data_IF_992322374694
#
_entry.id   IF_992322374694
#
_cell.length_a   1.000
_cell.length_b   1.000
_cell.length_c   1.000
_cell.angle_alpha   90.00
_cell.angle_beta   90.00
_cell.angle_gamma   90.00
#
_symmetry.space_group_name_H-M   'P 1'
#
loop_
_entity.id
_entity.type
_entity.pdbx_description
1 polymer ?
#
# COMPACT_ATOMS: atom_id res chain seq x y z
N UNK A 1 -9.73 -0.58 -13.87
CA UNK A 1 -8.50 1.06 -13.05
C UNK A 1 -7.54 0.41 -13.87
N UNK A 2 -6.54 -0.05 -14.20
CA UNK A 2 -5.71 -0.51 -15.03
C UNK A 2 -6.11 -0.06 -16.59
N UNK A 3 -7.19 -0.51 -16.90
CA UNK A 3 -7.42 -0.43 -18.46
C UNK A 3 -7.67 0.81 -18.44
N UNK A 4 -8.61 1.56 -17.29
CA UNK A 4 -8.56 2.77 -17.43
C UNK A 4 -7.68 3.39 -17.48
N UNK A 5 -6.48 2.98 -16.76
CA UNK A 5 -4.95 4.00 -16.86
C UNK A 5 -3.99 4.14 -17.87
N UNK A 6 -4.21 2.75 -18.40
CA UNK A 6 -3.49 2.52 -19.69
C UNK A 6 -4.63 3.60 -20.77
N UNK A 7 -5.54 3.59 -20.65
CA UNK A 7 -6.36 4.11 -21.58
C UNK A 7 -6.08 5.78 -21.25
N UNK A 8 -5.80 6.33 -20.79
CA UNK A 8 -5.46 7.75 -19.92
C UNK A 8 -4.20 7.82 -20.31
N UNK A 9 -3.18 6.60 -20.06
CA UNK A 9 -1.99 6.55 -20.05
C UNK A 9 -1.61 7.85 -19.11
N UNK A 10 -1.92 7.63 -17.80
CA UNK A 10 -2.33 8.16 -16.49
C UNK A 10 -1.06 7.55 -15.08
N UNK A 11 -0.39 8.23 -14.74
CA UNK A 11 0.13 7.64 -13.16
C UNK A 11 -0.74 7.06 -12.28
N UNK A 12 -0.50 5.74 -11.99
CA UNK A 12 -1.23 4.99 -10.73
C UNK A 12 -0.50 5.26 -9.35
N UNK A 13 -1.23 6.08 -8.70
CA UNK A 13 -0.74 5.76 -7.14
C UNK A 13 -2.06 5.23 -6.35
N UNK A 14 -1.64 4.02 -5.17
CA UNK A 14 -2.18 3.57 -4.31
C UNK A 14 -2.24 3.99 -3.23
N UNK A 15 -3.66 4.29 -2.03
CA UNK A 15 -3.64 4.09 -0.59
C UNK A 15 -2.86 2.86 -0.38
N UNK A 16 -2.48 2.80 0.66
CA UNK A 16 -1.46 1.55 1.41
C UNK A 16 -2.72 0.49 1.95
N UNK A 17 -4.00 0.66 1.84
CA UNK A 17 -5.19 -0.31 1.43
C UNK A 17 -5.39 -0.51 0.05
N UNK A 18 -4.73 0.26 -0.88
CA UNK A 18 -4.84 -0.26 -2.58
C UNK A 18 -3.90 -1.19 -2.77
N UNK A 19 -3.02 -1.19 -2.08
CA UNK A 19 -1.68 -1.46 -2.72
C UNK A 19 -1.54 -3.15 -3.26
N UNK A 20 -1.12 -3.30 -4.18
CA UNK A 20 -1.57 -4.50 -5.14
C UNK A 20 -2.34 -4.77 -6.18
N UNK A 21 -3.47 -3.79 -6.04
CA UNK A 21 -4.24 -3.20 -6.83
C UNK A 21 -3.55 -3.08 -8.49
N UNK A 22 -2.62 -2.21 -8.59
CA UNK A 22 -1.75 -2.65 -9.37
C UNK A 22 -0.38 -3.02 -8.87
N UNK A 23 0.63 -3.69 -10.51
CA UNK A 23 1.82 -4.07 -9.96
C UNK A 23 2.64 -2.94 -9.95
N UNK A 24 3.43 -2.61 -9.09
CA UNK A 24 5.10 -1.68 -8.72
C UNK A 24 6.00 -1.44 -10.07
N UNK A 25 5.47 -2.64 -10.55
CA UNK A 25 6.27 -3.18 -11.63
C UNK A 25 5.08 -2.85 -13.15
N UNK A 26 4.10 -2.12 -13.27
CA UNK A 26 3.66 -2.12 -14.13
C UNK A 26 4.12 -0.51 -14.85
N UNK A 27 3.97 -0.38 -16.13
CA UNK A 27 4.77 1.28 -16.35
C UNK A 27 3.92 2.11 -15.79
N UNK A 28 2.61 2.65 -15.97
CA UNK A 28 2.50 3.37 -14.89
C UNK A 28 2.00 3.39 -13.50
N UNK A 29 2.54 2.45 -12.52
CA UNK A 29 2.56 1.70 -11.30
C UNK A 29 3.46 2.48 -10.84
N UNK A 30 2.92 3.79 -9.64
CA UNK A 30 3.57 4.38 -9.07
C UNK A 30 3.97 3.95 -7.62
N UNK A 31 3.57 3.02 -7.05
CA UNK A 31 3.22 2.17 -5.83
C UNK A 31 2.48 2.92 -4.80
N UNK A 32 2.64 2.94 -3.69
CA UNK A 32 1.86 3.71 -2.67
C UNK A 32 1.98 5.15 -2.24
N UNK A 33 1.06 6.21 -2.24
CA UNK A 33 1.04 7.57 -1.75
C UNK A 33 0.88 7.62 -0.30
N UNK A 34 1.78 8.60 0.33
CA UNK A 34 1.75 9.08 1.66
C UNK A 34 2.59 8.84 2.95
N UNK A 35 2.46 8.45 4.02
CA UNK A 35 3.32 8.41 5.17
C UNK A 35 4.05 6.90 4.95
N UNK A 36 3.07 6.22 4.19
CA UNK A 36 4.18 4.47 4.00
C UNK A 36 4.23 4.68 2.58
N UNK A 37 4.54 5.72 1.61
CA UNK A 37 4.39 6.12 0.39
C UNK A 37 5.77 5.75 -0.67
N UNK A 38 5.73 5.61 -1.15
CA UNK A 38 7.20 5.86 -2.04
C UNK A 38 7.60 6.81 -2.70
N UNK A 39 8.58 7.18 -3.08
CA UNK A 39 9.17 9.12 -3.80
C UNK A 39 8.54 8.98 -4.83
N UNK A 40 8.40 7.93 -5.79
CA UNK A 40 7.33 8.02 -7.21
C UNK A 40 5.81 8.52 -6.88
N UNK A 41 5.16 8.15 -5.93
CA UNK A 41 3.92 8.30 -5.79
C UNK A 41 4.10 9.88 -5.45
N UNK A 42 4.88 10.33 -4.66
CA UNK A 42 4.82 11.62 -3.60
C UNK A 42 5.20 12.46 -5.36
N UNK A 43 5.72 12.49 -5.89
CA UNK A 43 6.30 13.41 -7.10
C UNK A 43 5.52 13.25 -8.23
N UNK A 44 4.71 12.46 -8.75
CA UNK A 44 3.53 12.62 -9.46
C UNK A 44 2.16 13.16 -8.67
N UNK A 45 2.34 12.72 -7.87
CA UNK A 45 1.46 14.16 -6.58
C UNK A 45 1.50 15.29 -6.76
N UNK A 46 2.58 15.64 -6.88
CA UNK A 46 3.27 16.80 -6.79
C UNK A 46 2.47 17.73 -8.12
N UNK A 47 3.67 16.68 -9.45
CA UNK A 47 3.75 17.12 -10.34
C UNK A 47 2.64 17.35 -11.09
N UNK A 48 1.28 16.41 -11.41
CA UNK A 48 0.05 16.53 -11.30
C UNK A 48 -0.69 17.52 -11.76
N UNK A 49 -1.34 17.89 -12.63
CA UNK A 49 -2.22 19.02 -13.13
C UNK A 49 -3.32 18.21 -12.71
N UNK A 50 -4.24 17.43 -12.65
CA UNK A 50 -5.79 17.31 -12.24
C UNK A 50 -5.43 15.48 -11.22
N UNK A 51 -6.65 15.35 -10.64
CA UNK A 51 -6.28 14.12 -9.66
C UNK A 51 -7.70 13.39 -10.48
N UNK A 52 -7.95 12.30 -10.80
CA UNK A 52 -8.47 11.10 -10.76
C UNK A 52 -8.48 10.26 -9.73
N UNK A 53 -9.74 10.43 -8.41
CA UNK A 53 -9.56 9.51 -7.39
C UNK A 53 -10.57 8.91 -7.39
N UNK A 54 -10.64 7.23 -7.24
CA UNK A 54 -11.45 5.98 -6.80
C UNK A 54 -11.50 5.33 -5.97
N UNK A 55 -12.48 5.39 -5.21
CA UNK A 55 -12.73 4.59 -3.95
C UNK A 55 -11.73 4.94 -2.37
N UNK A 56 -10.26 6.53 -2.75
CA UNK A 56 -9.85 6.60 -1.66
C UNK A 56 -9.99 6.97 -0.79
N UNK A 57 -9.67 7.22 0.53
CA UNK A 57 -9.79 7.88 1.53
C UNK A 57 -9.34 9.22 1.54
N UNK A 58 -9.51 10.07 1.55
CA UNK A 58 -8.68 11.52 1.87
C UNK A 58 -8.07 11.60 3.57
N UNK A 59 -7.47 10.62 3.75
CA UNK A 59 -7.28 10.39 5.18
C UNK A 59 -6.21 11.12 5.20
N UNK A 60 -5.15 12.35 6.26
CA UNK A 60 -3.89 12.86 6.11
C UNK A 60 -2.50 11.86 6.06
N UNK A 61 -2.71 10.63 6.47
CA UNK A 61 -2.10 9.30 6.20
C UNK A 61 -1.89 9.13 4.27
N UNK A 62 -3.03 8.91 3.69
CA UNK A 62 -2.63 9.23 2.15
C UNK A 62 -2.08 10.34 1.64
N UNK A 63 -2.41 11.51 1.94
CA UNK A 63 -1.50 12.84 1.57
C UNK A 63 -2.03 13.45 0.18
N UNK A 64 -3.24 12.84 0.04
CA UNK A 64 -3.69 13.70 -1.46
C UNK A 64 -4.16 14.90 -1.30
N UNK A 65 -3.46 16.20 -1.84
CA UNK A 65 -3.19 17.34 -2.21
C UNK A 65 -4.50 17.76 -2.40
N UNK A 66 -4.97 18.74 -1.49
CA UNK A 66 -6.30 19.91 -1.53
C UNK A 66 -6.60 20.77 -2.69
N UNK A 67 -5.41 20.86 -3.47
CA UNK A 67 -4.76 21.91 -4.08
C UNK A 67 -4.86 22.03 -5.78
N UNK A 68 -5.30 21.05 -6.14
CA UNK A 68 -5.41 20.09 -7.41
C UNK A 68 -6.79 19.83 -7.91
N UNK A 69 -7.51 19.97 -8.96
CA UNK A 69 -8.98 19.64 -9.95
C UNK A 69 -8.75 18.06 -9.28
N UNK A 70 -10.48 17.90 -8.67
CA UNK A 70 -10.28 16.56 -8.46
C UNK A 70 -11.22 16.06 -8.71
N UNK A 71 -11.32 15.21 -9.71
CA UNK A 71 -12.33 14.23 -9.83
C UNK A 71 -12.19 12.86 -9.29
N UNK A 72 -13.41 13.19 -8.15
CA UNK A 72 -13.91 11.70 -7.01
C UNK A 72 -15.17 10.84 -7.72
N UNK A 73 -14.76 9.76 -7.71
CA UNK A 73 -15.84 8.53 -7.79
C UNK A 73 -15.73 7.56 -6.45
N UNK A 74 -16.97 7.65 -5.91
CA UNK A 74 -17.09 6.32 -4.80
C UNK A 74 -18.51 5.88 -5.06
N UNK A 75 -18.52 4.79 -3.88
CA UNK A 75 -19.73 4.30 -4.16
C UNK A 75 -20.98 4.70 -2.51
N UNK A 76 -20.07 4.95 -1.96
CA UNK A 76 -20.95 5.61 -0.70
C UNK A 76 -20.58 7.51 -0.92
N UNK A 77 -21.94 7.78 -0.99
CA UNK A 77 -22.22 9.12 -1.13
C UNK A 77 -21.92 10.05 0.20
N UNK A 78 -21.29 9.89 1.29
CA UNK A 78 -21.22 10.28 2.41
C UNK A 78 -19.38 10.59 2.60
N UNK A 79 -18.73 9.97 1.43
CA UNK A 79 -17.34 10.22 1.27
C UNK A 79 -17.09 11.10 0.28
N UNK A 80 -18.17 11.56 -0.39
CA UNK A 80 -17.63 12.12 -1.65
C UNK A 80 -17.56 13.90 -0.67
N UNK A 81 -16.78 14.32 -1.45
CA UNK A 81 -16.57 15.83 -1.05
C UNK A 81 -15.91 15.97 0.47
N UNK A 82 -15.83 14.94 1.21
CA UNK A 82 -16.29 14.99 2.49
C UNK A 82 -15.02 15.60 3.62
N UNK A 83 -13.65 15.63 2.89
CA UNK A 83 -12.57 16.10 3.70
C UNK A 83 -12.03 17.38 2.44
N UNK A 84 -12.40 17.47 1.40
CA UNK A 84 -11.83 18.13 0.26
C UNK A 84 -13.23 18.67 -0.71
N UNK A 85 -12.86 19.77 -0.92
CA UNK A 85 -14.03 20.30 -1.85
C UNK A 85 -13.36 19.64 -3.28
N UNK A 86 -14.23 18.89 -4.01
CA UNK A 86 -13.75 18.42 -5.25
C UNK A 86 -14.72 19.12 -6.34
N UNK A 87 -13.85 18.99 -7.86
CA UNK A 87 -14.89 19.43 -9.30
C UNK A 87 -16.03 18.59 -9.57
N UNK A 88 -15.12 17.52 -9.14
CA UNK A 88 -16.77 16.91 -9.82
C UNK A 88 -17.14 15.39 -9.19
N UNK A 89 -17.87 15.37 -8.49
CA UNK A 89 -17.83 14.13 -7.69
C UNK A 89 -19.14 12.95 -8.42
N UNK A 90 -18.90 12.04 -8.17
CA UNK A 90 -19.45 10.73 -9.37
C UNK A 90 -19.81 9.70 -8.35
N UNK A 91 -20.99 9.41 -7.68
CA UNK A 91 -21.75 8.47 -6.96
C UNK A 91 -21.67 6.98 -8.14
N UNK A 92 -21.23 6.37 -7.43
CA UNK A 92 -21.55 4.72 -8.34
C UNK A 92 -20.96 4.00 -7.91
N UNK A 93 -21.01 2.51 -8.36
CA UNK A 93 -20.61 1.87 -7.96
C UNK A 93 -19.10 1.81 -8.85
N UNK A 94 -17.90 1.69 -8.16
CA UNK A 94 -17.00 1.57 -8.87
C UNK A 94 -15.91 0.84 -10.17
N UNK A 95 -16.56 -0.46 -10.25
CA UNK A 95 -16.26 -1.60 -11.40
C UNK A 95 -16.90 -0.81 -12.51
N UNK A 96 -18.59 -0.46 -12.65
CA UNK A 96 -19.49 -0.34 -12.74
C UNK A 96 -19.25 1.10 -13.68
N UNK A 97 -18.93 2.18 -12.85
CA UNK A 97 -18.16 3.77 -13.20
C UNK A 97 -16.71 3.46 -13.73
N UNK A 98 -16.18 2.66 -13.43
CA UNK A 98 -14.79 2.55 -14.34
C UNK A 98 -14.87 2.05 -15.88
N UNK A 99 -15.91 1.39 -15.68
CA UNK A 99 -15.51 -0.16 -17.33
C UNK A 99 -16.76 1.18 -18.08
N UNK A 100 -17.66 1.95 -17.57
CA UNK A 100 -18.23 2.72 -18.56
C UNK A 100 -17.45 4.03 -19.22
N UNK A 101 -16.63 4.88 -18.09
CA UNK A 101 -15.26 5.57 -18.60
C UNK A 101 -14.38 4.70 -19.71
N UNK A 102 -13.86 3.64 -19.25
CA UNK A 102 -13.06 3.19 -20.35
C UNK A 102 -13.67 2.91 -21.89
N UNK A 103 -15.04 2.70 -21.47
CA UNK A 103 -16.09 2.37 -23.04
C UNK A 103 -16.07 3.30 -23.41
N UNK A 104 -16.33 4.94 -23.00
CA UNK A 104 -16.13 6.17 -23.53
C UNK A 104 -15.67 6.60 -24.66
N UNK A 105 -16.14 6.92 -25.85
CA UNK A 105 -15.26 7.86 -26.73
C UNK A 105 -14.45 8.73 -26.15
N UNK A 106 -13.71 8.69 -25.15
CA UNK A 106 -13.11 10.41 -24.42
C UNK A 106 -12.32 10.96 -25.61
N UNK A 107 -12.48 11.80 -26.76
CA UNK A 107 -11.66 12.42 -27.82
C UNK A 107 -10.62 12.96 -26.81
N UNK A 108 -9.48 12.28 -27.44
CA UNK A 108 -7.90 12.41 -26.43
C UNK A 108 -6.58 12.49 -27.38
N UNK A 109 -6.48 13.83 -27.28
CA UNK A 109 -4.98 13.75 -27.64
C UNK A 109 -3.84 13.52 -26.26
N UNK A 110 -3.87 12.18 -26.63
CA UNK A 110 -2.85 11.72 -25.71
C UNK A 110 -1.41 12.37 -25.73
N UNK A 111 -0.60 13.14 -24.99
CA UNK A 111 0.35 14.38 -25.25
C UNK A 111 1.66 13.81 -25.12
N UNK A 112 1.70 13.07 -23.79
CA UNK A 112 2.77 13.14 -22.75
C UNK A 112 2.76 11.41 -22.66
N UNK A 113 3.53 10.07 -22.92
CA UNK A 113 4.14 9.30 -22.38
C UNK A 113 4.37 8.97 -21.17
N UNK A 114 4.03 8.89 -19.99
CA UNK A 114 5.08 8.64 -18.56
C UNK A 114 5.44 7.67 -18.13
N UNK A 115 5.09 6.83 -18.84
CA UNK A 115 6.07 5.58 -18.76
C UNK A 115 7.65 5.29 -18.39
N UNK A 116 8.24 6.07 -19.65
CA UNK A 116 9.69 6.16 -19.34
C UNK A 116 10.23 7.02 -18.13
N UNK A 117 9.02 7.96 -17.80
CA UNK A 117 9.55 8.86 -16.51
C UNK A 117 9.49 8.05 -15.14
N UNK A 118 7.98 7.24 -15.03
CA UNK A 118 7.91 5.96 -13.87
C UNK A 118 9.05 5.27 -13.91
N UNK A 119 9.54 4.89 -14.97
CA UNK A 119 10.67 3.83 -14.97
C UNK A 119 11.77 4.39 -14.53
N UNK A 120 12.21 5.50 -14.74
CA UNK A 120 13.82 6.27 -14.08
C UNK A 120 13.58 7.26 -12.69
N UNK A 121 12.59 7.04 -12.50
CA UNK A 121 11.94 7.53 -10.77
C UNK A 121 12.02 5.97 -10.24
N UNK A 122 11.86 5.10 -10.81
CA UNK A 122 11.69 3.76 -10.13
C UNK A 122 13.48 3.05 -9.97
N UNK A 123 13.99 3.57 -10.88
CA UNK A 123 15.63 2.92 -11.09
C UNK A 123 16.12 3.96 -10.03
N UNK A 124 15.94 5.44 -9.82
CA UNK A 124 16.72 5.92 -8.97
C UNK A 124 16.24 5.47 -7.79
N UNK A 125 14.93 5.38 -7.22
CA UNK A 125 14.49 4.55 -5.82
C UNK A 125 15.44 3.49 -6.06
N UNK A 126 15.03 2.49 -6.20
CA UNK A 126 15.76 1.19 -6.85
C UNK A 126 17.61 1.25 -5.89
N UNK A 127 18.48 2.12 -6.78
CA UNK A 127 19.65 3.08 -6.67
C UNK A 127 20.14 3.33 -5.11
N UNK A 128 19.19 4.40 -4.39
CA UNK A 128 19.04 4.24 -3.29
C UNK A 128 18.59 3.54 -2.44
N UNK A 129 17.79 2.33 -2.48
CA UNK A 129 17.63 1.86 -1.70
C UNK A 129 18.88 0.94 -1.45
N UNK A 130 19.34 0.41 -2.59
CA UNK A 130 20.71 -0.47 -2.33
C UNK A 130 21.63 0.26 -1.96
N UNK A 131 22.20 1.67 -1.96
CA UNK A 131 23.02 2.22 -1.57
C UNK A 131 22.70 2.14 0.54
N UNK A 132 20.93 2.36 0.50
CA UNK A 132 20.86 2.54 1.67
C UNK A 132 21.04 0.98 2.47
N UNK A 133 21.31 -0.52 2.20
CA UNK A 133 21.44 -1.63 2.26
C UNK A 133 22.78 -1.84 2.81
N UNK A 134 23.93 -0.96 2.01
CA UNK A 134 25.12 -1.08 2.64
C UNK A 134 25.31 -0.47 3.72
N UNK A 135 24.63 0.76 4.39
CA UNK A 135 24.79 1.02 5.79
C UNK A 135 24.87 0.29 6.94
N UNK A 136 25.62 0.27 7.40
CA UNK A 136 25.84 -0.81 8.96
C UNK A 136 25.28 0.10 9.56
N UNK A 137 24.28 -0.33 10.48
CA UNK A 137 23.68 0.21 11.51
C UNK A 137 24.39 -0.29 12.97
N UNK A 138 24.93 -0.74 12.96
CA UNK A 138 25.76 -1.89 13.85
C UNK A 138 25.03 -2.90 15.10
N UNK A 139 23.63 -2.87 14.70
CA UNK A 139 22.76 -3.90 15.54
C UNK A 139 21.56 -4.18 14.75
N UNK A 140 21.38 -5.75 14.42
CA UNK A 140 20.60 -6.13 13.57
C UNK A 140 20.19 -5.99 12.21
N UNK A 141 19.17 -6.27 11.66
CA UNK A 141 18.51 -6.06 10.18
C UNK A 141 17.64 -4.98 9.93
N UNK A 142 18.24 -4.34 9.00
CA UNK A 142 17.76 -2.93 8.66
C UNK A 142 16.44 -3.01 8.12
N UNK A 143 14.90 -2.92 8.35
CA UNK A 143 13.57 -2.84 7.52
C UNK A 143 13.61 -2.75 5.77
N UNK A 144 14.92 -2.03 5.55
CA UNK A 144 14.95 -1.96 3.83
C UNK A 144 15.40 -3.77 3.24
N UNK A 145 16.63 -3.77 4.01
CA UNK A 145 16.90 -5.43 3.94
C UNK A 145 15.53 -6.77 4.32
N UNK A 146 15.21 -6.49 4.97
CA UNK A 146 13.71 -7.45 5.18
C UNK A 146 12.70 -6.91 4.40
N UNK A 147 12.13 -5.86 3.31
CA UNK A 147 11.06 -5.77 2.59
C UNK A 147 11.54 -6.36 1.43
N UNK A 148 13.23 -5.70 0.66
CA UNK A 148 13.61 -6.09 -0.04
C UNK A 148 13.96 -7.82 -0.73
N UNK A 149 14.57 -8.14 0.94
CA UNK A 149 14.70 -9.85 0.55
C UNK A 149 12.79 -10.56 0.41
N UNK A 150 11.91 -10.06 1.11
CA UNK A 150 10.49 -10.39 0.84
C UNK A 150 10.10 -9.79 -0.46
N UNK A 151 10.33 -9.05 -1.16
CA UNK A 151 9.88 -8.59 -2.70
C UNK A 151 10.66 -9.53 -3.27
N UNK A 152 11.77 -10.37 -3.05
CA UNK A 152 12.13 -11.37 -3.80
C UNK A 152 11.69 -12.79 -3.80
N UNK A 153 11.31 -13.12 -2.77
CA UNK A 153 11.29 -14.47 -2.02
C UNK A 153 9.75 -14.70 -1.90
N UNK A 154 8.88 -13.39 -1.62
CA UNK A 154 7.08 -14.12 -1.43
C UNK A 154 6.80 -14.55 -3.25
N UNK A 155 6.01 -15.53 -2.78
CA UNK A 155 5.37 -16.03 -3.93
C UNK A 155 4.45 -14.63 -4.70
N UNK A 156 4.12 -14.83 -6.04
CA UNK A 156 3.35 -13.84 -6.37
C UNK A 156 1.97 -13.68 -6.33
N UNK A 157 1.50 -14.96 -5.95
CA UNK A 157 0.16 -15.33 -5.63
C UNK A 157 -0.20 -15.16 -3.98
N UNK A 158 1.27 -14.81 -3.04
CA UNK A 158 0.88 -14.79 -1.71
C UNK A 158 -0.05 -13.88 -1.23
N UNK A 159 -1.12 -13.77 -0.39
CA UNK A 159 -2.01 -13.07 0.87
C UNK A 159 -0.72 -12.61 2.04
N UNK A 160 -0.66 -11.36 1.70
CA UNK A 160 0.21 -10.91 2.76
C UNK A 160 -0.85 -10.04 3.52
N UNK A 161 -0.51 -10.55 5.10
CA UNK A 161 -1.25 -9.52 5.82
C UNK A 161 -0.54 -8.84 6.90
N UNK A 162 -1.15 -7.46 7.04
CA UNK A 162 -0.15 -6.54 7.42
C UNK A 162 -0.06 -6.01 8.90
N UNK A 163 0.11 -6.11 9.93
CA UNK A 163 0.28 -5.39 10.86
C UNK A 163 0.75 -3.66 11.24
N UNK A 164 -0.34 -3.16 12.03
CA UNK A 164 -0.10 -1.76 12.08
C UNK A 164 1.07 -0.93 12.97
N UNK A 165 2.00 -0.52 12.67
CA UNK A 165 3.28 0.22 13.27
C UNK A 165 4.26 0.45 12.56
N UNK A 166 5.63 0.48 12.70
CA UNK A 166 6.71 0.77 11.38
C UNK A 166 6.57 -0.14 10.38
N UNK A 167 6.81 -1.04 10.73
CA UNK A 167 6.50 -2.20 10.36
C UNK A 167 5.47 -1.99 8.52
N UNK A 168 4.54 -1.37 9.00
CA UNK A 168 3.46 -1.18 7.71
C UNK A 168 3.90 -0.14 7.03
N UNK A 169 4.80 1.19 7.31
CA UNK A 169 5.41 2.11 6.82
C UNK A 169 6.35 1.60 5.98
N UNK A 170 7.14 0.61 6.55
CA UNK A 170 8.38 -0.04 5.66
C UNK A 170 7.79 -1.22 5.01
N UNK A 171 6.84 -1.53 5.14
CA UNK A 171 6.75 -2.33 3.76
C UNK A 171 5.59 -1.70 2.86
N UNK A 172 4.77 -0.74 3.16
CA UNK A 172 4.31 -0.01 1.81
C UNK A 172 5.88 1.14 1.47
N UNK A 173 6.40 1.31 1.84
CA UNK A 173 7.65 1.89 1.04
C UNK A 173 8.47 0.61 0.36
N UNK A 174 8.99 -0.48 1.24
CA UNK A 174 10.37 -0.88 0.67
C UNK A 174 9.91 -2.20 -0.43
N UNK A 175 9.09 -2.73 -0.39
CA UNK A 175 8.23 -3.49 -0.75
C UNK A 175 7.56 -3.52 -1.64
N UNK A 176 8.23 -4.48 -2.95
CA UNK A 176 7.58 -3.58 -4.33
C UNK A 176 6.75 -5.03 -4.44
N UNK A 177 5.31 -4.57 -5.16
CA UNK A 177 4.25 -5.90 -5.40
C UNK A 177 4.30 -5.77 -6.35
N UNK A 178 3.83 -7.47 -7.19
CA UNK A 178 3.10 -7.74 -8.40
C UNK A 178 1.82 -8.11 -8.33
N UNK A 179 1.48 -9.53 -7.63
CA UNK A 179 0.22 -9.88 -7.56
C UNK A 179 0.16 -10.29 -6.66
N UNK A 180 0.48 -9.63 -5.26
CA UNK A 180 0.02 -9.98 -4.24
C UNK A 180 -0.71 -9.85 -3.93
N UNK A 181 -2.37 -10.52 -2.84
CA UNK A 181 -2.96 -9.21 -1.85
C UNK A 181 -2.62 -8.99 -0.66
N UNK A 182 -3.04 -7.93 -0.30
CA UNK A 182 -2.54 -7.32 1.15
C UNK A 182 -3.67 -6.96 1.60
N UNK A 183 -3.85 -7.41 3.03
CA UNK A 183 -4.84 -6.98 4.28
C UNK A 183 -4.25 -6.21 5.44
N UNK A 184 -4.82 -4.98 5.64
CA UNK A 184 -4.20 -4.30 6.98
C UNK A 184 -5.53 -3.99 7.64
N UNK A 185 -5.09 -3.25 9.19
CA UNK A 185 -6.39 -2.95 9.32
C UNK A 185 -5.86 -0.89 9.30
N UNK A 186 -6.78 -0.76 8.20
CA UNK A 186 -6.12 0.85 7.70
C UNK A 186 -7.42 1.68 8.37
N UNK A 187 -8.58 1.02 8.59
CA UNK A 187 -9.28 2.17 9.62
C UNK A 187 -9.02 2.58 10.93
N UNK A 188 -8.89 1.76 11.90
CA UNK A 188 -8.56 2.08 13.74
C UNK A 188 -7.62 2.39 14.00
N UNK A 189 -6.18 1.31 12.56
CA UNK A 189 -4.92 1.35 12.97
C UNK A 189 -4.74 0.27 13.91
N UNK A 190 -5.63 -0.64 14.31
CA UNK A 190 -5.35 -1.78 15.65
C UNK A 190 -4.00 -2.48 15.31
N UNK A 191 -3.04 -2.40 15.86
CA UNK A 191 -2.14 -2.89 16.60
C UNK A 191 -2.67 -4.86 16.39
N UNK A 192 -1.89 -5.76 16.53
CA UNK A 192 -2.38 -7.09 16.54
C UNK A 192 -3.06 -7.58 15.56
N UNK A 193 -3.36 -7.11 14.40
CA UNK A 193 -4.26 -7.33 13.25
C UNK A 193 -3.68 -8.57 12.27
N UNK A 194 -2.16 -8.78 12.42
CA UNK A 194 -1.53 -9.19 11.07
C UNK A 194 -1.78 -10.93 11.33
N UNK A 195 -1.71 -11.25 12.76
CA UNK A 195 -1.87 -12.76 12.89
C UNK A 195 -3.06 -13.22 12.83
N UNK A 196 -4.05 -12.64 13.12
CA UNK A 196 -5.53 -12.99 13.29
C UNK A 196 -6.00 -12.68 11.63
N UNK A 197 -5.92 -11.92 10.74
CA UNK A 197 -5.98 -11.88 9.75
C UNK A 197 -5.59 -13.14 8.74
N UNK A 198 -4.42 -13.37 9.15
CA UNK A 198 -3.70 -14.77 8.58
C UNK A 198 -4.61 -15.79 8.40
N UNK A 199 -5.02 -16.04 10.04
CA UNK A 199 -5.87 -16.60 9.69
C UNK A 199 -7.26 -16.82 9.36
N UNK A 200 -7.40 -15.53 9.28
CA UNK A 200 -8.72 -15.14 8.09
C UNK A 200 -8.51 -15.14 7.00
N UNK A 201 -7.49 -15.20 6.47
CA UNK A 201 -7.04 -15.45 5.00
C UNK A 201 -7.08 -17.17 4.99
N UNK A 202 -6.30 -17.56 5.27
CA UNK A 202 -6.24 -19.08 5.28
C UNK A 202 -7.66 -19.46 5.31
N UNK A 203 -8.16 -19.51 6.27
CA UNK A 203 -9.73 -19.81 6.00
C UNK A 203 -10.87 -19.33 4.82
N UNK A 204 -10.46 -18.15 4.33
CA UNK A 204 -10.90 -17.76 3.01
C UNK A 204 -10.39 -18.51 1.66
N UNK A 205 -9.02 -18.87 1.77
CA UNK A 205 -8.25 -19.27 0.39
C UNK A 205 -7.63 -20.34 0.59
N UNK A 206 -7.32 -21.35 1.66
CA UNK A 206 -7.36 -22.55 1.90
C UNK A 206 -5.50 -22.49 1.62
N UNK A 207 -5.12 -23.66 0.89
CA UNK A 207 -4.06 -24.03 0.55
C UNK A 207 -3.39 -23.34 -1.14
N UNK A 208 -4.99 -23.08 -1.45
CA UNK A 208 -4.44 -22.72 -2.99
C UNK A 208 -3.92 -21.13 -2.75
N UNK A 209 -3.38 -20.21 -1.56
CA UNK A 209 -2.80 -19.47 -1.69
C UNK A 209 -1.58 -19.26 -0.39
N UNK A 210 -0.28 -18.99 -0.64
CA UNK A 210 0.45 -18.92 0.37
C UNK A 210 0.07 -17.84 1.21
N UNK A 211 -0.20 -17.98 2.72
CA UNK A 211 -0.32 -16.90 3.69
C UNK A 211 1.04 -16.50 4.66
N UNK A 212 1.20 -14.65 4.13
CA UNK A 212 2.40 -14.50 4.89
C UNK A 212 1.90 -13.51 6.27
N UNK A 213 2.27 -13.56 7.30
CA UNK A 213 1.98 -12.62 7.98
C UNK A 213 3.34 -11.59 8.76
N UNK A 214 2.91 -10.54 8.25
CA UNK A 214 4.04 -9.32 8.68
C UNK A 214 3.68 -8.68 10.46
N UNK A 215 4.67 -8.67 11.31
CA UNK A 215 3.67 -8.14 12.66
C UNK A 215 5.53 -7.45 13.39
N UNK A 216 4.97 -6.39 13.83
CA UNK A 216 5.44 -6.23 15.57
C UNK A 216 5.45 -7.06 16.41
N UNK A 217 6.61 -6.82 17.41
CA UNK A 217 6.49 -7.88 18.55
C UNK A 217 5.65 -7.40 19.60
N UNK A 218 5.15 -6.09 19.68
CA UNK A 218 4.06 -5.32 20.14
C UNK A 218 2.72 -6.22 19.80
N UNK A 219 2.92 -5.87 18.70
CA UNK A 219 1.37 -6.18 17.59
C UNK A 219 1.20 -7.91 18.00
N UNK A 220 1.95 -8.89 17.54
CA UNK A 220 1.89 -10.26 17.68
C UNK A 220 1.72 -10.39 18.95
N UNK A 221 2.57 -10.25 19.91
CA UNK A 221 2.60 -10.72 21.13
C UNK A 221 0.69 -10.45 22.06
N UNK A 222 -0.04 -9.34 21.49
CA UNK A 222 -1.22 -9.40 21.98
C UNK A 222 -2.13 -10.59 21.40
N UNK A 223 -1.79 -11.65 20.36
CA UNK A 223 -2.54 -12.69 20.12
C UNK A 223 -1.71 -14.07 19.60
N UNK A 224 -0.36 -14.06 20.49
CA UNK A 224 0.32 -14.83 20.85
C UNK A 224 -0.63 -16.17 20.75
N UNK A 225 -1.06 -16.35 21.36
CA UNK A 225 -2.76 -17.80 21.91
C UNK A 225 -2.90 -18.08 20.26
N UNK A 226 -2.95 -17.63 19.52
CA UNK A 226 -3.48 -17.88 18.27
C UNK A 226 -2.35 -18.29 17.12
N UNK A 227 -1.71 -18.84 17.78
CA UNK A 227 -0.21 -19.45 16.99
C UNK A 227 -0.93 -21.40 17.57
N UNK A 228 -1.58 -21.31 18.90
CA UNK A 228 -2.08 -22.69 18.75
C UNK A 228 -3.66 -23.03 18.32
N UNK A 229 -4.29 -22.48 17.56
CA UNK A 229 -5.25 -22.27 17.04
C UNK A 229 -4.47 -22.63 15.47
N UNK A 230 -3.68 -22.04 14.64
CA UNK A 230 -3.09 -22.54 13.67
C UNK A 230 -2.29 -23.71 13.65
N UNK A 231 -1.39 -24.17 14.70
CA UNK A 231 -1.20 -25.72 14.72
C UNK A 231 -2.12 -26.54 14.80
N UNK A 232 -3.47 -26.67 15.41
CA UNK A 232 -4.29 -27.81 15.25
C UNK A 232 -4.57 -27.62 14.11
N UNK A 233 -5.10 -26.56 13.55
CA UNK A 233 -5.79 -26.61 11.98
C UNK A 233 -4.78 -26.89 10.89
N UNK A 234 -3.45 -26.81 11.47
CA UNK A 234 -2.01 -27.12 10.50
C UNK A 234 -2.05 -26.41 9.26
N UNK A 235 -2.77 -25.13 9.76
CA UNK A 235 -2.07 -23.30 8.89
C UNK A 235 -0.94 -23.52 8.78
N UNK A 236 -0.17 -23.44 7.21
CA UNK A 236 1.12 -23.27 6.83
C UNK A 236 1.45 -22.21 6.88
N UNK A 237 1.06 -21.25 7.86
CA UNK A 237 0.81 -19.40 7.59
C UNK A 237 2.55 -19.14 8.04
N UNK A 238 3.25 -17.87 7.27
CA UNK A 238 4.29 -17.62 7.47
C UNK A 238 4.74 -16.31 8.24
N UNK A 239 5.29 -16.96 9.52
CA UNK A 239 5.38 -15.05 9.98
C UNK A 239 6.51 -14.79 9.90
N UNK A 240 6.58 -13.30 9.97
CA UNK A 240 7.62 -12.33 9.68
C UNK A 240 7.26 -11.67 10.98
N UNK A 241 8.52 -11.70 12.06
CA UNK A 241 8.19 -11.01 12.93
C UNK A 241 9.53 -10.16 12.99
N UNK A 242 9.11 -8.64 12.90
CA UNK A 242 9.71 -7.97 13.25
C UNK A 242 10.15 -7.13 14.85
N UNK A 243 10.80 -7.43 15.23
CA UNK A 243 11.24 -7.38 16.59
C UNK A 243 12.33 -6.21 17.17
N UNK A 244 11.86 -5.13 17.13
CA UNK A 244 12.69 -4.02 17.85
C UNK A 244 12.87 -3.98 19.56
N UNK A 245 12.13 -4.55 20.21
CA UNK A 245 11.57 -4.04 21.49
C UNK A 245 11.12 -2.86 21.62
N UNK A 246 10.10 -2.22 20.90
CA UNK A 246 9.53 -0.93 21.25
C UNK A 246 8.36 -0.96 20.35
N UNK A 247 7.28 -0.07 20.83
CA UNK A 247 6.43 0.52 20.40
C UNK A 247 7.03 1.78 19.51
N UNK A 248 7.98 1.97 18.47
CA UNK A 248 8.67 2.98 17.77
C UNK A 248 7.83 4.00 17.50
N UNK A 249 6.78 3.24 16.82
CA UNK A 249 6.21 4.59 16.19
C UNK A 249 5.13 5.28 17.56
N UNK A 250 5.00 5.07 18.53
CA UNK A 250 4.53 5.67 19.30
C UNK A 250 5.60 6.44 19.94
N UNK A 251 6.61 6.07 20.90
CA UNK A 251 7.91 6.12 21.13
C UNK A 251 8.57 7.76 20.26
N UNK A 252 8.31 7.40 19.08
CA UNK A 252 9.15 8.66 18.04
C UNK A 252 7.39 9.55 18.13
N UNK A 253 6.19 9.54 18.45
CA UNK A 253 5.77 10.44 18.47
C UNK A 253 6.16 11.22 20.07
N UNK A 254 5.84 10.71 20.88
CA UNK A 254 6.00 10.62 22.63
C UNK A 254 6.90 11.89 22.54
N UNK A 255 8.85 11.19 22.16
CA UNK A 255 9.48 11.92 21.42
C UNK A 255 9.19 13.61 20.78
N UNK A 256 8.61 13.73 19.67
CA UNK A 256 8.29 14.61 19.47
C UNK A 256 7.49 15.36 19.97
N UNK A 257 6.73 15.27 20.92
CA UNK A 257 5.71 16.17 22.07
C UNK A 257 6.28 16.35 22.90
N UNK A 258 7.49 15.99 23.09
CA UNK A 258 8.48 16.82 24.65
C UNK A 258 7.73 15.64 25.78
N UNK A 259 7.05 14.24 25.48
CA UNK A 259 6.37 13.68 26.83
C UNK A 259 7.39 12.58 26.95
#
# INVERSE_FOLDING_TARGET
VIALAELLNCPVMTTFKGKGLISDTHPLGCGVLGRSGTPIASYFMNESDALLVIGASFSKHTGITPKKPTIQIDFDPMALSKFHKVDAAVWGEIAVTVDLLANEDLNREINVDHAPEISERWAIWRAEKQKRLLDDLGNGISAIAVFDELTKQAPENAVITVDVGNNAYSLGRYFESDKQSFIMSGYLGSIGFAYPAAIGAWAAVGKERPIIAVAGDGGFCQYLAEITTAVKYKMPIKLILINNNELGKISKEQRAAML
#
